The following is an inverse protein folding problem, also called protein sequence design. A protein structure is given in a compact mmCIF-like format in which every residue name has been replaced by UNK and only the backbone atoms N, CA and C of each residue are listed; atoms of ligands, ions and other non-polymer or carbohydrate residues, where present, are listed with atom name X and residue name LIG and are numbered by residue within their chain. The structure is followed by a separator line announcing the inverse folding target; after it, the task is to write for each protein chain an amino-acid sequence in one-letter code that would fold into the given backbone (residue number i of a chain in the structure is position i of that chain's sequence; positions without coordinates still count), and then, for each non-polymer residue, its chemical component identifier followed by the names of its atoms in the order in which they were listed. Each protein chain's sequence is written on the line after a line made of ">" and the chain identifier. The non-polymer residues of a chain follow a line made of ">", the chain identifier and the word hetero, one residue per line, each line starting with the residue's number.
data_IF_207392414782
#
_entry.id   IF_207392414782
#
_cell.length_a   1.000
_cell.length_b   1.000
_cell.length_c   1.000
_cell.angle_alpha   90.00
_cell.angle_beta   90.00
_cell.angle_gamma   90.00
#
_symmetry.space_group_name_H-M   'P 1'
#
loop_
_entity.id
_entity.type
_entity.pdbx_description
1 polymer ?
#
# COMPACT_ATOMS: atom_id res chain seq x y z
N UNK A 1 -24.90 41.13 11.51
CA UNK A 1 -26.02 41.63 11.86
C UNK A 1 -26.43 40.59 12.79
N UNK A 2 -25.32 39.93 13.39
CA UNK A 2 -25.78 38.43 14.15
C UNK A 2 -25.67 38.40 15.54
N UNK A 3 -24.27 39.10 15.94
CA UNK A 3 -24.30 38.52 17.76
C UNK A 3 -25.25 39.01 18.53
N UNK A 4 -25.74 40.39 18.59
CA UNK A 4 -26.67 41.62 19.44
C UNK A 4 -27.77 40.79 19.67
N UNK A 5 -28.41 40.32 18.62
CA UNK A 5 -29.61 39.52 18.29
C UNK A 5 -29.52 38.04 18.71
N UNK A 6 -28.93 37.82 18.87
CA UNK A 6 -28.50 36.22 19.47
C UNK A 6 -28.59 36.00 21.32
N UNK A 7 -27.72 37.38 21.77
CA UNK A 7 -27.42 37.64 22.86
C UNK A 7 -28.58 37.72 23.46
N UNK A 8 -29.77 38.57 22.95
CA UNK A 8 -31.39 38.88 22.96
C UNK A 8 -31.76 37.71 23.44
N UNK A 9 -32.20 37.05 22.31
CA UNK A 9 -33.03 35.43 22.00
C UNK A 9 -32.63 34.46 23.65
N UNK A 10 -31.09 35.01 23.65
CA UNK A 10 -30.29 34.27 24.80
C UNK A 10 -31.12 34.64 26.22
N UNK A 11 -30.69 35.93 26.75
CA UNK A 11 -31.29 36.64 27.70
C UNK A 11 -32.97 36.18 27.60
N UNK A 12 -33.69 35.94 26.73
CA UNK A 12 -35.02 35.74 26.85
C UNK A 12 -35.39 34.55 27.48
N UNK A 13 -34.61 34.04 26.95
CA UNK A 13 -34.96 31.99 27.29
C UNK A 13 -34.53 31.95 28.68
N UNK A 14 -33.33 32.77 29.05
CA UNK A 14 -33.30 32.42 30.25
C UNK A 14 -34.05 33.03 31.29
N UNK A 15 -34.88 34.02 31.24
CA UNK A 15 -36.13 34.26 32.20
C UNK A 15 -37.01 34.23 32.06
N UNK A 16 -36.93 32.71 31.46
CA UNK A 16 -38.27 32.01 31.58
C UNK A 16 -38.13 30.99 31.94
N UNK A 17 -38.40 30.82 33.54
CA UNK A 17 -38.28 29.01 34.56
C UNK A 17 -39.18 28.21 34.11
N UNK A 18 -40.56 28.44 33.27
CA UNK A 18 -41.38 27.60 32.80
C UNK A 18 -40.83 26.43 31.75
N UNK A 19 -39.52 27.36 31.01
CA UNK A 19 -39.09 26.20 29.94
C UNK A 19 -37.93 25.39 30.36
N UNK A 20 -37.31 25.74 31.68
CA UNK A 20 -36.59 24.92 32.09
C UNK A 20 -36.99 23.18 32.56
N UNK A 21 -38.54 23.11 32.87
CA UNK A 21 -38.93 21.34 32.95
C UNK A 21 -38.30 20.64 31.91
N UNK A 22 -38.66 21.24 30.73
CA UNK A 22 -38.61 20.14 29.25
C UNK A 22 -37.17 19.74 28.65
N UNK A 23 -36.86 18.42 28.52
CA UNK A 23 -36.00 17.95 28.50
C UNK A 23 -35.66 17.67 27.16
N UNK A 24 -37.00 17.70 26.38
CA UNK A 24 -36.99 17.53 24.67
C UNK A 24 -36.31 18.67 24.28
N UNK A 25 -37.14 19.63 24.58
CA UNK A 25 -36.35 21.47 24.14
C UNK A 25 -34.93 21.70 24.55
N UNK A 26 -34.48 21.10 25.78
CA UNK A 26 -32.97 21.47 25.84
C UNK A 26 -32.30 20.67 25.46
N UNK A 27 -32.87 19.46 24.86
CA UNK A 27 -32.04 18.98 23.67
C UNK A 27 -32.12 19.11 22.25
N UNK A 28 -33.30 19.81 21.77
CA UNK A 28 -33.16 20.90 20.65
C UNK A 28 -32.14 21.55 20.34
N UNK A 29 -32.51 22.26 21.65
CA UNK A 29 -31.34 23.54 21.65
C UNK A 29 -29.65 23.35 21.75
N UNK A 30 -29.69 22.12 22.38
CA UNK A 30 -27.96 21.63 22.29
C UNK A 30 -27.85 21.21 20.86
N UNK A 31 -28.69 20.67 20.15
CA UNK A 31 -28.24 19.79 18.89
C UNK A 31 -28.45 20.76 17.88
N UNK A 32 -28.76 22.34 18.28
CA UNK A 32 -29.32 23.63 17.36
C UNK A 32 -27.56 24.31 17.51
N UNK A 33 -27.44 24.27 18.57
CA UNK A 33 -25.91 25.01 19.03
C UNK A 33 -24.79 24.34 18.47
N UNK A 34 -24.89 22.92 18.78
CA UNK A 34 -23.83 22.02 18.12
C UNK A 34 -23.69 22.24 16.70
N UNK A 35 -24.76 22.25 15.81
CA UNK A 35 -24.93 22.43 14.02
C UNK A 35 -24.64 23.33 13.91
N UNK A 36 -24.62 24.56 14.55
CA UNK A 36 -24.21 26.18 13.97
C UNK A 36 -22.25 25.74 14.67
N UNK A 37 -22.02 25.20 15.50
CA UNK A 37 -20.60 24.77 15.46
C UNK A 37 -20.09 24.08 14.45
N UNK A 38 -20.51 23.88 13.46
CA UNK A 38 -20.13 23.18 12.13
C UNK A 38 -19.22 24.69 11.55
N UNK A 39 -18.19 23.51 11.62
CA UNK A 39 -16.68 24.43 10.75
C UNK A 39 -17.32 24.92 9.87
N UNK A 40 -16.63 26.28 9.36
CA UNK A 40 -16.75 26.95 7.42
C UNK A 40 -16.42 26.14 6.74
N UNK A 41 -17.50 25.73 5.57
CA UNK A 41 -16.68 24.81 4.79
C UNK A 41 -15.49 24.43 3.77
N UNK A 42 -14.95 26.09 4.10
CA UNK A 42 -13.55 26.28 3.48
C UNK A 42 -12.49 25.50 4.41
N UNK A 43 -12.54 25.30 5.87
CA UNK A 43 -11.33 24.45 6.47
C UNK A 43 -12.03 23.31 6.66
N UNK A 44 -13.28 22.63 6.66
CA UNK A 44 -13.11 21.40 6.26
C UNK A 44 -12.69 21.01 4.73
N UNK A 45 -13.13 21.64 3.54
CA UNK A 45 -12.29 21.52 2.02
C UNK A 45 -10.76 21.36 2.30
N UNK A 46 -9.85 22.36 3.13
CA UNK A 46 -8.51 22.19 3.61
C UNK A 46 -8.02 21.41 3.92
N UNK A 47 -9.04 20.59 5.52
CA UNK A 47 -8.20 19.72 6.16
C UNK A 47 -8.59 18.32 5.16
N UNK A 48 -9.32 18.26 4.19
CA UNK A 48 -9.66 17.02 3.43
C UNK A 48 -8.60 17.30 2.21
N UNK A 49 -8.30 18.21 1.85
CA UNK A 49 -6.86 18.21 0.98
C UNK A 49 -5.91 17.83 1.44
N UNK A 50 -5.30 18.66 2.60
CA UNK A 50 -4.24 17.88 3.26
C UNK A 50 -3.99 16.77 3.59
N UNK A 51 -6.11 15.95 4.19
CA UNK A 51 -5.82 14.67 4.38
C UNK A 51 -5.30 13.66 3.23
N UNK A 52 -5.67 14.78 2.43
CA UNK A 52 -5.51 13.21 0.49
C UNK A 52 -3.99 13.80 0.10
N UNK A 53 -3.34 14.69 0.45
CA UNK A 53 -1.62 14.87 0.13
C UNK A 53 -0.94 13.52 1.09
N UNK A 54 -1.31 13.79 2.45
CA UNK A 54 -0.74 12.87 3.21
C UNK A 54 -1.20 11.70 2.63
N UNK A 55 -2.00 10.84 2.51
CA UNK A 55 -2.25 9.59 2.50
C UNK A 55 -1.55 9.47 0.63
N UNK A 56 -2.06 10.15 -0.43
CA UNK A 56 -1.09 10.29 -1.53
C UNK A 56 0.58 10.26 -1.43
N UNK A 57 1.29 10.58 -0.16
CA UNK A 57 2.78 10.54 -0.13
C UNK A 57 2.75 9.64 0.79
N UNK A 58 1.95 8.57 1.86
CA UNK A 58 2.30 7.56 2.45
C UNK A 58 2.12 6.50 0.75
N UNK A 59 0.92 6.35 0.14
CA UNK A 59 1.06 5.60 -0.88
C UNK A 59 2.08 5.41 -1.51
N UNK A 60 2.77 6.22 -1.86
CA UNK A 60 3.86 6.94 -2.75
C UNK A 60 5.06 5.83 -2.14
N UNK A 61 5.56 6.43 -1.12
CA UNK A 61 6.59 5.65 0.06
C UNK A 61 5.97 4.11 -0.30
N UNK A 62 5.07 3.57 -0.21
CA UNK A 62 4.83 1.93 -0.20
C UNK A 62 4.83 1.26 -1.45
N UNK A 63 4.47 2.05 -2.27
CA UNK A 63 4.94 1.79 -3.78
C UNK A 63 6.25 1.39 -4.51
N UNK A 64 6.96 2.72 -3.46
CA UNK A 64 8.51 2.71 -4.13
C UNK A 64 9.06 1.28 -2.74
N UNK A 65 8.90 1.24 -1.58
CA UNK A 65 9.34 0.16 -1.05
C UNK A 65 9.04 -1.22 -1.87
N UNK A 66 7.66 -1.62 -2.44
CA UNK A 66 7.18 -2.91 -3.20
C UNK A 66 8.04 -3.09 -4.30
N UNK A 67 8.21 -1.80 -5.01
CA UNK A 67 9.01 -1.73 -6.04
C UNK A 67 10.46 -1.93 -6.02
N UNK A 68 10.72 -1.85 -5.11
CA UNK A 68 12.31 -2.33 -4.09
C UNK A 68 12.34 -3.81 -4.08
N UNK A 69 11.13 -4.18 -3.33
CA UNK A 69 11.51 -5.63 -2.90
C UNK A 69 11.20 -6.70 -4.13
N UNK A 70 9.99 -6.23 -5.04
CA UNK A 70 10.19 -6.66 -6.47
C UNK A 70 11.30 -7.30 -7.16
N UNK A 71 11.79 -6.47 -7.27
CA UNK A 71 13.70 -6.06 -8.01
C UNK A 71 14.15 -6.93 -7.27
N UNK A 72 14.44 -6.94 -5.98
CA UNK A 72 15.10 -7.62 -5.54
C UNK A 72 14.74 -9.45 -5.25
N UNK A 73 13.32 -9.65 -5.21
CA UNK A 73 13.55 -10.83 -5.87
C UNK A 73 13.54 -11.20 -6.97
N UNK A 74 13.39 -10.19 -8.23
CA UNK A 74 14.05 -10.58 -9.48
C UNK A 74 15.34 -11.24 -9.62
N UNK A 75 16.01 -10.29 -9.18
CA UNK A 75 17.54 -10.42 -9.13
C UNK A 75 17.93 -11.61 -8.49
N UNK A 76 17.38 -12.01 -7.11
CA UNK A 76 17.41 -13.26 -6.46
C UNK A 76 16.98 -14.39 -6.95
N UNK A 77 16.45 -14.38 -7.89
CA UNK A 77 15.54 -15.50 -8.71
C UNK A 77 15.86 -15.72 -9.86
N UNK A 78 16.84 -15.04 -10.72
CA UNK A 78 17.61 -14.93 -11.76
C UNK A 78 17.17 -14.03 -13.14
N UNK A 79 15.50 -13.52 -12.77
CA UNK A 79 14.20 -13.34 -13.15
C UNK A 79 15.33 -11.61 -14.11
N UNK A 80 14.43 -10.91 -14.72
CA UNK A 80 14.05 -9.37 -15.24
C UNK A 80 13.93 -9.07 -13.99
N UNK A 81 14.23 -8.27 -13.10
CA UNK A 81 13.79 -6.85 -12.03
C UNK A 81 12.67 -5.97 -12.37
N UNK A 82 12.25 -6.10 -13.73
CA UNK A 82 11.28 -5.18 -14.29
C UNK A 82 9.99 -6.21 -14.85
N UNK A 83 10.25 -6.82 -15.63
CA UNK A 83 8.86 -7.68 -16.33
C UNK A 83 8.89 -9.07 -16.15
N UNK A 84 10.10 -9.54 -15.32
CA UNK A 84 9.84 -10.92 -14.90
C UNK A 84 9.65 -12.06 -16.14
N UNK A 85 9.77 -11.11 -17.22
CA UNK A 85 9.93 -12.26 -18.68
C UNK A 85 8.24 -12.01 -19.29
N UNK A 86 7.58 -11.48 -18.31
CA UNK A 86 6.32 -11.53 -19.16
C UNK A 86 5.92 -10.55 -20.16
N UNK A 87 6.84 -9.68 -20.26
CA UNK A 87 6.64 -8.62 -21.31
C UNK A 87 7.65 -9.00 -23.11
N UNK A 88 7.45 -9.52 -23.37
CA UNK A 88 8.15 -10.14 -25.21
C UNK A 88 9.33 -8.94 -25.50
N UNK A 89 8.73 -7.74 -25.42
CA UNK A 89 8.86 -6.04 -26.19
C UNK A 89 10.03 -5.70 -24.97
N UNK A 90 10.26 -6.05 -23.44
CA UNK A 90 11.38 -5.98 -22.62
C UNK A 90 12.46 -5.00 -23.31
N UNK A 91 13.00 -4.09 -23.12
CA UNK A 91 13.75 -3.12 -23.73
C UNK A 91 15.00 -4.17 -22.60
N UNK A 92 15.10 -4.49 -21.68
CA UNK A 92 15.70 -4.96 -20.99
C UNK A 92 16.24 -6.49 -21.05
N UNK A 93 15.21 -7.16 -21.44
CA UNK A 93 15.39 -9.01 -21.66
C UNK A 93 14.56 -8.87 -22.62
N UNK A 94 14.54 -8.77 -23.87
CA UNK A 94 13.76 -9.19 -24.81
C UNK A 94 13.24 -10.13 -25.05
N UNK A 95 12.40 -10.27 -23.71
CA UNK A 95 11.51 -11.29 -23.54
C UNK A 95 11.86 -12.68 -22.56
N UNK A 96 13.13 -13.08 -22.82
CA UNK A 96 14.05 -14.04 -22.02
C UNK A 96 14.19 -13.77 -20.94
N UNK A 97 13.70 -12.63 -19.56
CA UNK A 97 13.76 -12.70 -18.51
C UNK A 97 13.31 -13.60 -17.64
N UNK A 98 12.92 -14.68 -17.90
CA UNK A 98 11.77 -15.81 -17.09
C UNK A 98 12.80 -16.00 -15.90
N UNK A 99 12.12 -16.54 -14.56
CA UNK A 99 13.13 -17.39 -13.43
C UNK A 99 14.05 -18.10 -13.89
N UNK A 100 15.22 -18.07 -13.35
CA UNK A 100 16.12 -18.77 -13.79
C UNK A 100 17.37 -18.97 -14.95
N UNK A 101 16.59 -17.23 -15.98
CA UNK A 101 17.29 -17.23 -17.60
C UNK A 101 18.27 -16.72 -17.18
N UNK A 102 18.55 -16.38 -15.61
CA UNK A 102 20.20 -15.47 -15.27
C UNK A 102 20.39 -15.91 -13.84
N UNK A 103 21.26 -16.28 -13.91
CA UNK A 103 22.13 -16.90 -12.19
C UNK A 103 21.98 -15.57 -11.46
N UNK A 104 20.79 -16.22 -10.62
CA UNK A 104 20.31 -15.80 -8.98
C UNK A 104 21.19 -16.27 -8.08
N UNK A 105 20.64 -14.91 -7.18
CA UNK A 105 21.92 -14.82 -5.49
C UNK A 105 20.76 -16.30 -4.96
N UNK A 106 21.42 -17.73 -5.00
CA UNK A 106 20.53 -18.25 -4.19
C UNK A 106 20.91 -18.55 -2.61
N UNK A 107 22.25 -18.27 -2.59
CA UNK A 107 23.14 -17.77 -1.04
C UNK A 107 21.91 -16.96 -0.22
N UNK A 108 21.76 -16.18 -1.11
CA UNK A 108 20.57 -15.06 -0.38
C UNK A 108 19.02 -15.84 0.01
N UNK A 109 18.90 -16.48 -1.18
CA UNK A 109 17.54 -17.19 -1.18
C UNK A 109 17.23 -17.69 0.07
N UNK A 110 18.13 -18.96 0.27
CA UNK A 110 17.74 -19.86 1.14
C UNK A 110 17.51 -19.56 2.15
N UNK A 111 18.42 -18.72 2.94
CA UNK A 111 17.48 -18.50 4.44
C UNK A 111 16.37 -17.90 4.31
N UNK A 112 15.69 -17.38 3.57
CA UNK A 112 14.17 -17.23 3.56
C UNK A 112 13.41 -18.21 2.57
N UNK A 113 13.73 -19.33 2.45
CA UNK A 113 12.93 -20.39 1.93
C UNK A 113 12.71 -21.47 3.19
N UNK A 114 14.26 -22.16 3.39
CA UNK A 114 14.61 -23.00 4.00
C UNK A 114 13.52 -22.87 5.29
N UNK A 115 12.74 -22.04 6.20
CA UNK A 115 11.96 -22.43 7.20
C UNK A 115 10.77 -22.89 6.44
N UNK A 116 10.43 -22.11 5.55
CA UNK A 116 9.59 -22.78 4.86
C UNK A 116 9.37 -24.26 4.54
N UNK A 117 10.30 -24.24 3.84
CA UNK A 117 10.46 -25.87 3.31
C UNK A 117 10.49 -26.77 4.29
N UNK A 118 11.15 -26.51 5.45
CA UNK A 118 11.24 -27.26 6.86
C UNK A 118 10.10 -27.63 7.08
N UNK A 119 8.85 -26.62 7.79
CA UNK A 119 8.16 -27.10 7.76
C UNK A 119 6.71 -27.71 6.90
N UNK A 120 7.11 -27.96 5.91
CA UNK A 120 6.62 -28.93 4.65
C UNK A 120 7.61 -30.38 4.58
N UNK A 121 8.42 -30.60 5.77
CA UNK A 121 9.14 -31.67 5.33
C UNK A 121 9.78 -31.99 4.61
N UNK A 122 10.39 -30.50 3.83
CA UNK A 122 11.20 -30.66 2.58
C UNK A 122 12.44 -30.22 3.41
N UNK A 123 14.09 -30.62 2.10
CA UNK A 123 15.26 -29.95 2.97
C UNK A 123 15.42 -29.52 1.40
N UNK A 124 16.66 -28.53 1.61
CA UNK A 124 17.65 -28.09 0.55
C UNK A 124 18.74 -29.24 0.54
N UNK A 125 18.69 -29.89 -0.97
CA UNK A 125 20.06 -30.76 -0.69
C UNK A 125 21.26 -29.69 -2.15
N UNK A 126 22.23 -29.47 -1.90
CA UNK A 126 22.97 -28.84 -2.70
C UNK A 126 22.72 -29.91 -3.96
N UNK A 127 22.65 -29.19 -4.93
CA UNK A 127 22.84 -29.71 -6.54
C UNK A 127 24.54 -30.40 -6.75
N UNK A 128 24.38 -31.41 -7.51
CA UNK A 128 25.87 -32.29 -7.40
C UNK A 128 26.28 -31.71 -8.18
N UNK A 129 27.67 -30.48 -7.79
CA UNK A 129 28.49 -30.04 -8.51
C UNK A 129 29.51 -30.38 -9.61
N UNK A 130 28.79 -31.61 -10.65
CA UNK A 130 29.32 -32.89 -11.17
C UNK A 130 28.77 -33.37 -12.08
N UNK A 131 27.73 -32.52 -13.11
CA UNK A 131 27.31 -33.11 -14.50
C UNK A 131 28.04 -31.60 -15.25
N UNK A 132 29.31 -32.01 -15.82
CA UNK A 132 29.78 -30.75 -16.77
C UNK A 132 28.88 -31.41 -17.95
N UNK A 133 28.21 -30.05 -18.50
CA UNK A 133 27.35 -30.27 -19.29
C UNK A 133 28.56 -30.92 -20.96
N UNK A 134 28.01 -31.91 -21.28
CA UNK A 134 28.57 -32.71 -22.26
C UNK A 134 27.77 -31.62 -23.59
N UNK A 135 28.84 -30.74 -24.20
CA UNK A 135 28.16 -30.29 -25.23
C UNK A 135 27.76 -30.74 -26.02
N UNK A 136 26.53 -30.70 -26.36
CA UNK A 136 25.31 -31.28 -27.45
C UNK A 136 25.97 -31.13 -29.02
N UNK A 137 27.70 -30.65 -28.98
CA UNK A 137 27.65 -30.23 -30.51
C UNK A 137 28.00 -31.69 -31.22
N UNK A 138 26.93 -32.23 -31.61
CA UNK A 138 27.72 -33.56 -32.58
C UNK A 138 26.36 -34.17 -33.14
N UNK A 139 25.13 -33.59 -34.10
CA UNK A 139 24.53 -33.93 -34.57
C UNK A 139 24.56 -32.98 -35.96
N UNK A 140 25.69 -33.58 -37.06
CA UNK A 140 25.35 -33.01 -38.02
C UNK A 140 25.26 -34.31 -38.80
N UNK A 141 24.20 -33.61 -39.82
CA UNK A 141 23.84 -34.53 -41.24
C UNK A 141 24.70 -36.14 -41.37
N UNK A 142 23.92 -36.65 -41.41
CA UNK A 142 24.07 -38.24 -42.86
C UNK A 142 22.92 -37.69 -43.96
N UNK A 143 23.73 -37.29 -44.94
CA UNK A 143 22.75 -37.62 -46.11
C UNK A 143 21.98 -39.40 -46.52
#
# INVERSE_FOLDING_TARGET
>A
MNEQMLNLLQQQFSSRPELQGNPQLSAMMQALIERRSDPAPAVVEDRRLEQLEKSRARWKQYAKGLAETVRFFGDMLGACSLCWGEDSECPHCQGEGTIGSRAGDIERLLPLIEPVLAQAGLAVCPAPQGRAQTSSDDVTDVD
#
